data_IF_416537375201
#
_entry.id   IF_416537375201
#
_cell.length_a   1.000
_cell.length_b   1.000
_cell.length_c   1.000
_cell.angle_alpha   90.00
_cell.angle_beta   90.00
_cell.angle_gamma   90.00
#
_symmetry.space_group_name_H-M   'P 1'
#
loop_
_entity.id
_entity.type
_entity.pdbx_description
1 polymer ?
#
# COMPACT_ATOMS: atom_id res chain seq x y z
N UNK A 1 3.24 -25.07 16.81
CA UNK A 1 2.06 -23.73 17.01
C UNK A 1 1.19 -24.46 15.47
N UNK A 2 -0.34 -24.64 15.45
CA UNK A 2 -0.99 -24.71 15.11
C UNK A 2 -0.82 -23.42 13.60
N UNK A 3 -0.91 -24.20 12.19
CA UNK A 3 -1.44 -23.47 11.48
C UNK A 3 -2.15 -21.87 11.25
N UNK A 4 -2.97 -22.33 11.85
CA UNK A 4 -4.49 -21.60 12.00
C UNK A 4 -3.85 -20.67 12.34
N UNK A 5 -3.15 -20.77 13.88
CA UNK A 5 -2.78 -19.52 15.10
C UNK A 5 -1.77 -18.81 14.88
N UNK A 6 -0.69 -19.82 13.78
CA UNK A 6 0.26 -18.66 13.09
C UNK A 6 0.17 -18.05 12.45
N UNK A 7 -1.22 -18.32 11.40
CA UNK A 7 -1.94 -16.95 10.19
C UNK A 7 -2.79 -15.98 10.98
N UNK A 8 -3.52 -16.20 12.40
CA UNK A 8 -4.41 -15.63 13.32
C UNK A 8 -3.02 -14.30 13.84
N UNK A 9 -2.20 -14.89 13.89
CA UNK A 9 -1.01 -13.37 14.67
C UNK A 9 -0.11 -13.31 13.49
N UNK A 10 -0.32 -13.50 12.54
CA UNK A 10 0.32 -12.73 11.32
C UNK A 10 -0.59 -11.94 10.64
N UNK A 11 -1.71 -12.03 10.94
CA UNK A 11 -3.19 -11.23 10.19
C UNK A 11 -3.62 -9.93 11.37
N UNK A 12 -3.44 -10.60 12.37
CA UNK A 12 -3.95 -9.48 13.86
C UNK A 12 -3.03 -8.37 13.18
N UNK A 13 -1.16 -8.70 13.21
CA UNK A 13 -0.56 -8.08 13.36
C UNK A 13 -0.02 -7.19 11.77
N UNK A 14 -0.31 -7.39 11.08
CA UNK A 14 0.11 -6.96 9.37
C UNK A 14 -1.06 -6.54 8.83
N UNK A 15 -2.42 -6.71 8.86
CA UNK A 15 -3.67 -6.06 8.36
C UNK A 15 -3.37 -5.24 8.26
N UNK A 16 -3.54 -4.05 9.23
CA UNK A 16 -3.50 -2.68 9.51
C UNK A 16 -2.42 -2.34 8.48
N UNK A 17 -0.92 -2.42 8.44
CA UNK A 17 -0.54 -1.63 7.61
C UNK A 17 -0.92 -2.33 5.81
N UNK A 18 -1.42 -3.35 6.13
CA UNK A 18 -1.68 -3.80 4.34
C UNK A 18 -2.81 -3.26 3.71
N UNK A 19 -3.65 -2.53 5.13
CA UNK A 19 -4.71 -2.12 4.52
C UNK A 19 -4.55 -1.04 4.22
N UNK A 20 -3.83 0.15 5.04
CA UNK A 20 -3.76 1.17 4.86
C UNK A 20 -2.51 1.35 3.27
N UNK A 21 -1.45 0.66 3.31
CA UNK A 21 -1.18 0.32 1.56
C UNK A 21 -1.76 0.58 0.65
N UNK A 22 -3.08 -0.42 0.98
CA UNK A 22 -4.11 -0.56 -0.18
C UNK A 22 -4.72 0.66 -0.16
N UNK A 23 -5.29 1.20 0.39
CA UNK A 23 -5.81 2.79 0.77
C UNK A 23 -5.36 3.60 0.13
N UNK A 24 -4.14 4.04 0.51
CA UNK A 24 -2.87 5.09 -0.42
C UNK A 24 -3.48 4.44 -1.54
N UNK A 25 -2.95 2.96 -2.09
CA UNK A 25 -3.02 2.93 -3.92
C UNK A 25 -4.24 2.67 -4.69
N UNK A 26 -5.03 2.84 -3.65
CA UNK A 26 -6.70 3.45 -4.50
C UNK A 26 -7.33 4.64 -4.34
N UNK A 27 -6.40 5.31 -3.64
CA UNK A 27 -6.46 6.85 -3.63
C UNK A 27 -7.81 7.06 -2.45
N UNK A 28 -7.91 6.48 -1.64
CA UNK A 28 -8.36 6.26 -0.28
C UNK A 28 -9.89 5.84 -0.39
N UNK A 29 -10.14 4.45 -1.04
CA UNK A 29 -11.07 4.15 -1.68
C UNK A 29 -11.03 3.07 -0.65
N UNK A 30 -11.88 2.83 0.66
CA UNK A 30 -12.34 2.05 1.31
C UNK A 30 -12.51 0.76 0.91
N UNK A 31 -13.66 0.79 0.00
CA UNK A 31 -13.88 -1.13 -0.48
C UNK A 31 -12.88 -1.59 -1.55
N UNK A 32 -12.30 -0.90 -2.41
CA UNK A 32 -11.12 -1.15 -3.32
C UNK A 32 -10.27 -1.60 -2.14
N UNK A 33 -9.75 -0.90 -0.86
CA UNK A 33 -9.14 -1.18 0.26
C UNK A 33 -8.83 -2.59 0.46
N UNK A 34 -10.14 -2.88 1.20
CA UNK A 34 -10.75 -3.96 1.57
C UNK A 34 -10.56 -5.10 1.09
N UNK A 35 -10.99 -5.38 -0.25
CA UNK A 35 -10.57 -6.14 -1.04
C UNK A 35 -9.62 -6.32 -1.10
N UNK A 36 -8.84 -5.59 -1.54
CA UNK A 36 -7.10 -6.07 -2.12
C UNK A 36 -6.65 -6.25 -0.99
N UNK A 37 -6.39 -6.19 0.23
CA UNK A 37 -6.19 -6.71 1.69
C UNK A 37 -6.88 -8.09 1.85
N UNK A 38 -7.99 -8.55 1.77
CA UNK A 38 -8.53 -9.63 2.01
C UNK A 38 -8.14 -10.70 0.84
N UNK A 39 -7.86 -10.26 -0.32
CA UNK A 39 -7.09 -11.16 -1.38
C UNK A 39 -5.91 -11.29 -1.17
N UNK A 40 -4.68 -10.26 -0.27
CA UNK A 40 -3.39 -10.43 0.28
C UNK A 40 -3.55 -11.80 1.30
N UNK A 41 -4.23 -11.42 2.21
CA UNK A 41 -4.31 -12.18 3.24
C UNK A 41 -5.14 -13.69 2.72
N UNK A 42 -5.89 -13.79 2.05
CA UNK A 42 -5.97 -15.22 1.00
C UNK A 42 -4.80 -16.02 0.81
N UNK A 43 -4.13 -15.26 -0.01
CA UNK A 43 -2.76 -15.88 -0.89
C UNK A 43 -2.04 -16.14 0.31
N UNK A 44 -1.70 -15.15 1.26
CA UNK A 44 -0.69 -15.51 2.53
C UNK A 44 -1.12 -17.01 3.38
N UNK A 45 -2.49 -16.85 3.53
CA UNK A 45 -3.12 -18.50 3.90
C UNK A 45 -2.62 -19.59 2.99
N UNK A 46 -2.74 -19.19 1.43
CA UNK A 46 -2.27 -20.52 0.67
C UNK A 46 -1.02 -20.52 0.76
N UNK A 47 -0.28 -19.58 1.11
CA UNK A 47 1.36 -19.92 0.35
C UNK A 47 2.35 -19.86 2.14
N UNK A 48 1.43 -19.97 3.09
CA UNK A 48 2.31 -20.16 3.97
C UNK A 48 3.13 -21.26 4.48
N UNK A 49 2.60 -22.59 4.04
CA UNK A 49 3.05 -23.32 4.23
C UNK A 49 4.69 -23.34 3.40
N UNK A 50 4.84 -22.43 2.54
CA UNK A 50 5.98 -22.44 1.50
C UNK A 50 6.61 -21.48 1.66
N UNK A 51 6.00 -20.67 2.90
CA UNK A 51 7.39 -19.33 3.59
C UNK A 51 8.60 -20.45 3.94
N UNK A 52 9.67 -19.92 3.28
CA UNK A 52 11.18 -20.43 3.81
C UNK A 52 11.85 -19.87 4.96
N UNK A 53 11.27 -18.85 5.03
CA UNK A 53 11.82 -17.60 6.06
C UNK A 53 13.18 -17.26 5.34
N UNK A 54 13.66 -16.53 4.21
CA UNK A 54 14.76 -16.47 3.47
C UNK A 54 14.37 -14.79 3.46
N UNK A 55 13.32 -14.19 3.90
CA UNK A 55 13.25 -12.89 4.58
C UNK A 55 11.94 -12.75 5.33
N UNK A 56 11.99 -11.68 6.22
CA UNK A 56 11.32 -11.19 6.82
C UNK A 56 9.87 -11.32 6.56
N UNK A 57 8.78 -12.20 7.41
CA UNK A 57 7.68 -12.06 7.07
C UNK A 57 7.05 -11.39 6.73
N UNK A 58 7.06 -10.01 6.99
CA UNK A 58 6.29 -8.82 6.70
C UNK A 58 6.99 -8.29 5.44
N UNK A 59 8.51 -8.23 4.94
CA UNK A 59 9.08 -8.29 3.59
C UNK A 59 8.17 -9.14 2.60
N UNK A 60 7.71 -10.36 2.62
CA UNK A 60 7.20 -11.19 2.07
C UNK A 60 5.77 -11.34 1.61
N UNK A 61 5.50 -10.45 2.98
CA UNK A 61 3.55 -9.69 3.14
C UNK A 61 3.83 -8.71 2.16
N UNK A 62 4.64 -7.90 2.03
CA UNK A 62 4.35 -6.67 1.19
C UNK A 62 4.64 -6.92 -0.24
N UNK A 63 5.42 -7.93 -0.61
CA UNK A 63 5.55 -8.58 -2.02
C UNK A 63 4.26 -8.91 -2.42
N UNK A 64 3.46 -10.08 -1.62
CA UNK A 64 2.40 -10.12 -1.51
C UNK A 64 1.29 -8.81 -2.32
N UNK A 65 1.44 -8.10 -1.17
CA UNK A 65 0.39 -6.59 -1.65
C UNK A 65 0.91 -5.98 -2.65
N UNK A 66 2.13 -5.66 -2.73
CA UNK A 66 1.84 -4.77 -4.21
C UNK A 66 1.88 -5.27 -5.12
N UNK A 67 2.06 -6.82 -5.54
CA UNK A 67 1.75 -7.86 -6.96
C UNK A 67 -0.04 -7.90 -6.57
N UNK A 68 -0.36 -8.24 -5.70
CA UNK A 68 -2.22 -8.03 -5.71
C UNK A 68 -2.61 -6.89 -6.12
N UNK A 69 -2.27 -5.37 -5.56
CA UNK A 69 -2.80 -4.20 -5.75
C UNK A 69 -2.10 -4.26 -6.96
N UNK A 70 -0.94 -3.55 -8.09
CA UNK A 70 -0.78 -3.83 -9.19
C UNK A 70 -1.67 -4.73 -10.16
N UNK A 71 -1.76 -6.12 -9.67
CA UNK A 71 -2.51 -6.80 -11.09
C UNK A 71 -3.92 -6.29 -10.75
N UNK A 72 -5.01 -5.75 -9.44
CA UNK A 72 -6.15 -5.20 -9.62
C UNK A 72 -5.88 -3.96 -10.28
N UNK A 73 -5.24 -2.99 -10.33
CA UNK A 73 -4.80 -1.86 -11.74
C UNK A 73 -5.18 -2.14 -12.89
N UNK A 74 -4.80 -3.21 -13.46
CA UNK A 74 -4.48 -3.51 -14.56
C UNK A 74 -6.03 -4.70 -15.05
N UNK A 75 -7.07 -4.91 -14.00
CA UNK A 75 -8.67 -5.15 -14.40
C UNK A 75 -9.26 -3.73 -15.36
N UNK A 76 -9.73 -4.31 -16.57
CA UNK A 76 -10.69 -3.33 -17.06
C UNK A 76 -11.66 -2.71 -16.10
N UNK A 77 -12.31 -3.41 -15.23
CA UNK A 77 -13.57 -3.05 -14.38
C UNK A 77 -13.03 -2.14 -13.20
N UNK A 78 -11.77 -2.07 -12.72
CA UNK A 78 -11.53 -1.15 -12.04
C UNK A 78 -11.30 -0.10 -13.10
N UNK A 79 -10.85 0.33 -13.64
CA UNK A 79 -10.27 1.50 -14.96
C UNK A 79 -11.70 2.28 -14.68
N UNK A 80 -12.56 1.78 -15.33
CA UNK A 80 -13.94 2.17 -15.43
C UNK A 80 -14.64 2.82 -14.24
N UNK A 81 -14.31 2.08 -12.76
CA UNK A 81 -14.47 2.23 -11.53
C UNK A 81 -13.92 3.76 -10.51
N UNK A 82 -12.83 3.83 -11.44
CA UNK A 82 -11.97 4.86 -11.09
C UNK A 82 -12.40 6.27 -11.43
N UNK A 83 -12.94 6.16 -12.90
CA UNK A 83 -13.59 7.38 -13.39
C UNK A 83 -14.81 8.34 -12.71
N UNK A 84 -15.47 6.90 -12.03
CA UNK A 84 -16.75 7.80 -11.05
C UNK A 84 -16.37 8.02 -9.99
N UNK A 85 -15.70 9.34 -9.47
CA UNK A 85 -15.46 9.57 -8.47
C UNK A 85 -16.52 10.12 -7.29
N UNK A 86 -16.72 8.82 -6.90
CA UNK A 86 -17.24 9.27 -5.26
C UNK A 86 -16.05 8.91 -3.90
N UNK A 87 -15.68 10.15 -3.32
CA UNK A 87 -14.95 10.49 -2.40
C UNK A 87 -15.85 9.57 -1.42
N UNK A 88 -15.94 8.89 -0.41
CA UNK A 88 -16.75 9.15 0.81
C UNK A 88 -16.50 10.41 1.77
N UNK A 89 -18.10 10.92 1.72
CA UNK A 89 -18.51 11.52 2.61
C UNK A 89 -18.17 11.42 3.79
N UNK A 90 -17.04 11.47 4.73
CA UNK A 90 -16.73 11.54 6.18
C UNK A 90 -17.54 12.35 6.73
N UNK A 91 -18.69 12.50 7.30
CA UNK A 91 -19.05 13.08 8.56
C UNK A 91 -18.22 12.76 9.70
N UNK A 92 -16.82 13.50 9.91
CA UNK A 92 -16.18 13.27 11.14
C UNK A 92 -16.76 14.47 11.87
N UNK A 93 -17.40 13.44 13.21
CA UNK A 93 -17.14 14.87 14.19
C UNK A 93 -16.32 15.46 15.08
N UNK A 94 -15.36 15.98 15.17
CA UNK A 94 -13.74 17.00 15.76
C UNK A 94 -12.90 17.00 14.66
N UNK A 95 -13.27 16.93 13.29
CA UNK A 95 -11.91 16.89 12.39
C UNK A 95 -11.60 18.12 12.21
N UNK A 96 -10.17 18.20 11.98
CA UNK A 96 -9.47 19.86 11.62
C UNK A 96 -9.75 19.32 10.51
N UNK A 97 -10.13 20.57 9.53
CA UNK A 97 -10.39 20.45 7.79
C UNK A 97 -9.23 20.96 7.19
N UNK A 98 -8.60 21.32 7.98
CA UNK A 98 -7.00 21.75 7.00
C UNK A 98 -6.86 20.81 7.42
N UNK A 99 -6.07 19.62 8.04
CA UNK A 99 -5.66 18.32 8.44
C UNK A 99 -6.31 17.75 6.99
N UNK A 100 -7.49 17.32 7.11
CA UNK A 100 -7.72 16.67 6.18
C UNK A 100 -7.90 16.89 4.83
N UNK A 101 -8.17 18.30 4.54
CA UNK A 101 -7.78 18.94 2.98
C UNK A 101 -6.36 18.48 2.34
N UNK A 102 -5.03 18.71 3.66
CA UNK A 102 -3.31 18.42 3.96
C UNK A 102 -3.35 16.92 3.03
N UNK A 103 -4.35 15.82 4.33
CA UNK A 103 -4.20 14.69 3.37
C UNK A 103 -4.91 14.38 1.98
N UNK A 104 -6.03 14.52 2.25
CA UNK A 104 -6.71 14.71 0.52
C UNK A 104 -6.10 14.75 -0.83
N UNK A 105 -5.01 15.95 -0.85
CA UNK A 105 -4.31 16.62 -1.66
C UNK A 105 -3.29 15.96 -2.00
N UNK A 106 -2.56 15.49 -0.28
CA UNK A 106 -1.20 14.48 -0.49
C UNK A 106 -1.48 13.24 -1.35
N UNK A 107 -2.78 12.75 -0.87
CA UNK A 107 -3.23 11.12 -2.06
C UNK A 107 -3.31 11.48 -2.87
N UNK A 108 -4.00 12.72 -3.36
CA UNK A 108 -3.98 13.03 -5.32
C UNK A 108 -2.87 12.85 -5.77
N UNK A 109 -1.83 13.92 -5.05
CA UNK A 109 -0.32 14.07 -5.23
C UNK A 109 0.24 12.47 -5.55
N UNK A 110 -0.06 11.58 -4.79
CA UNK A 110 0.72 10.19 -4.76
C UNK A 110 0.13 9.41 -6.11
N UNK A 111 -1.14 9.93 -6.29
CA UNK A 111 -2.20 9.52 -7.53
C UNK A 111 -1.50 9.61 -8.70
N UNK A 112 -0.92 11.03 -8.91
CA UNK A 112 0.13 11.34 -10.03
C UNK A 112 1.43 10.71 -10.14
N UNK A 113 2.25 9.89 -9.41
CA UNK A 113 3.43 9.25 -9.66
C UNK A 113 2.66 8.33 -10.32
N UNK A 114 3.84 7.35 -10.55
CA UNK A 114 3.56 5.99 -11.48
C UNK A 114 3.59 5.30 -10.61
N UNK A 115 3.39 3.81 -11.09
CA UNK A 115 2.87 2.59 -10.37
C UNK A 115 3.82 2.03 -9.10
N UNK A 116 5.32 2.00 -9.37
CA UNK A 116 6.25 2.28 -8.93
C UNK A 116 6.40 2.74 -7.99
N UNK A 117 6.39 4.09 -8.48
CA UNK A 117 6.64 5.55 -7.21
C UNK A 117 5.55 5.44 -6.33
N UNK A 118 4.80 5.53 -6.54
CA UNK A 118 3.51 5.06 -5.49
C UNK A 118 3.67 4.11 -4.49
N UNK A 119 3.93 2.76 -4.75
CA UNK A 119 3.81 1.77 -3.59
C UNK A 119 5.42 2.18 -3.21
N UNK A 120 6.37 2.74 -3.35
CA UNK A 120 7.84 3.10 -2.74
C UNK A 120 7.33 4.14 -1.76
N UNK A 121 6.38 4.96 -2.08
CA UNK A 121 6.24 6.24 -1.13
C UNK A 121 5.68 5.84 0.53
N UNK A 122 4.03 5.14 -0.16
CA UNK A 122 3.54 3.75 0.68
C UNK A 122 4.31 3.49 1.54
N UNK A 123 4.96 3.01 1.05
CA UNK A 123 5.51 1.88 2.01
C UNK A 123 6.63 2.74 2.87
N UNK A 124 7.47 3.69 1.81
CA UNK A 124 7.92 4.53 3.16
C UNK A 124 7.10 5.46 4.47
N UNK A 125 5.98 5.88 3.85
CA UNK A 125 4.98 6.18 4.83
C UNK A 125 4.75 5.58 5.86
N UNK A 126 5.18 4.12 5.80
CA UNK A 126 4.15 2.98 6.35
C UNK A 126 5.51 2.56 7.57
N UNK A 127 6.41 3.29 7.39
CA UNK A 127 7.77 2.91 8.08
C UNK A 127 8.34 1.66 7.74
N UNK A 128 8.02 1.25 6.84
CA UNK A 128 9.04 0.32 6.15
C UNK A 128 10.13 0.38 5.36
N UNK A 129 11.30 -0.01 6.50
CA UNK A 129 12.62 -0.45 6.29
C UNK A 129 13.49 -0.12 4.65
N UNK A 130 14.18 0.86 4.16
CA UNK A 130 14.88 0.80 3.15
C UNK A 130 15.15 -0.27 2.07
N UNK A 131 15.65 -1.56 3.23
CA UNK A 131 15.69 -2.96 2.30
C UNK A 131 15.09 -3.55 2.26
N UNK A 132 14.62 -3.77 3.76
CA UNK A 132 12.61 -4.21 2.87
C UNK A 132 12.05 -3.62 1.64
N UNK A 133 12.25 -2.49 1.48
CA UNK A 133 10.62 -1.79 0.42
C UNK A 133 11.65 -1.97 -0.74
N UNK A 134 13.41 -2.28 -0.68
CA UNK A 134 14.58 -2.08 -1.70
C UNK A 134 14.00 -4.12 -2.54
N UNK A 135 14.22 -4.86 -1.48
CA UNK A 135 13.56 -6.44 -1.78
C UNK A 135 12.47 -6.16 -2.18
N UNK A 136 11.52 -5.54 -1.99
CA UNK A 136 10.19 -6.17 -2.27
C UNK A 136 9.94 -5.73 -3.85
N UNK A 137 10.73 -4.90 -4.68
CA UNK A 137 10.43 -3.65 -5.21
C UNK A 137 11.82 -4.10 -6.73
N UNK A 138 12.55 -5.42 -5.87
CA UNK A 138 13.77 -5.91 -6.64
C UNK A 138 14.43 -5.11 -7.16
N UNK A 139 14.70 -4.12 -7.03
CA UNK A 139 16.24 -2.94 -6.89
C UNK A 139 17.17 -3.01 -5.74
N UNK A 140 18.29 -2.15 -5.88
CA UNK A 140 19.22 -2.05 -5.17
C UNK A 140 18.54 -0.84 -4.27
N UNK A 141 19.59 -0.71 -3.29
CA UNK A 141 19.48 -0.01 -1.90
C UNK A 141 19.45 1.71 -2.91
N UNK A 142 20.44 1.59 -3.32
CA UNK A 142 21.21 3.11 -4.12
C UNK A 142 20.28 3.59 -5.06
N UNK A 143 19.49 2.57 -6.04
CA UNK A 143 18.77 2.74 -6.38
C UNK A 143 17.50 3.54 -6.35
N UNK A 144 16.91 2.96 -4.78
CA UNK A 144 15.90 3.19 -3.95
C UNK A 144 16.08 4.31 -3.75
N UNK A 145 16.80 5.09 -2.98
CA UNK A 145 17.61 6.06 -2.44
C UNK A 145 17.18 7.30 -3.34
N UNK A 146 18.01 7.19 -4.62
CA UNK A 146 17.54 8.16 -5.86
C UNK A 146 16.23 8.02 -6.55
N UNK A 147 15.31 7.60 -6.09
CA UNK A 147 14.04 7.35 -6.73
C UNK A 147 12.89 7.86 -5.49
N UNK A 148 13.26 7.56 -4.42
CA UNK A 148 12.45 8.63 -3.12
C UNK A 148 12.89 9.66 -3.03
N UNK A 149 14.54 9.82 -3.71
CA UNK A 149 14.52 11.31 -3.39
C UNK A 149 14.09 12.38 -4.43
N UNK A 150 13.69 11.38 -5.45
CA UNK A 150 13.17 12.32 -6.41
C UNK A 150 11.24 12.07 -6.24
N UNK A 151 10.69 11.00 -5.93
CA UNK A 151 9.47 10.82 -4.92
C UNK A 151 9.09 12.20 -4.38
N UNK A 152 9.98 12.52 -2.72
CA UNK A 152 9.73 13.74 -2.27
C UNK A 152 9.71 14.84 -3.01
N UNK A 153 10.73 15.06 -3.88
CA UNK A 153 10.70 16.29 -4.55
C UNK A 153 9.84 16.54 -5.48
N UNK A 154 9.17 15.37 -5.99
CA UNK A 154 7.96 15.66 -6.84
C UNK A 154 6.72 16.13 -5.95
N UNK A 155 6.57 15.22 -5.08
CA UNK A 155 5.45 15.61 -3.94
C UNK A 155 5.65 16.54 -3.58
N UNK A 156 6.42 17.37 -3.17
CA UNK A 156 6.43 18.78 -2.36
C UNK A 156 6.51 19.51 -3.32
N UNK A 157 6.86 19.77 -4.24
CA UNK A 157 6.50 20.69 -5.57
C UNK A 157 4.99 20.54 -6.15
N UNK A 158 4.26 19.29 -5.74
CA UNK A 158 2.68 19.28 -6.41
C UNK A 158 1.88 19.51 -4.73
N UNK A 159 2.33 19.65 -3.78
CA UNK A 159 1.76 19.65 -2.53
C UNK A 159 1.61 21.45 -2.20
N UNK A 160 2.84 21.89 -2.58
CA UNK A 160 2.36 23.32 -2.19
C UNK A 160 1.12 24.39 -3.11
#
# INVERSE_FOLDING_TARGET
MDTEEQFNQIYTRHYPKVYRLCKGYFNGDDGHASDAAQEVFIKVWQKLDQFRQESAIGTWIYTITVNTCLLQLRKPSFKKEIKTEHLPERVAENYNFREEEQLKKMYQCIQKLDETGKMIILMVLEGVEYESIASVMGITQDTLRVKIHRIKKSLSNCVQ
#
